data_IF_267154820441
#
_entry.id   IF_267154820441
#
_cell.length_a   1.000
_cell.length_b   1.000
_cell.length_c   1.000
_cell.angle_alpha   90.00
_cell.angle_beta   90.00
_cell.angle_gamma   90.00
#
_symmetry.space_group_name_H-M   'P 1'
#
loop_
_entity.id
_entity.type
_entity.pdbx_description
1 polymer ?
#
# COMPACT_ATOMS: atom_id res chain seq x y z
N UNK A 1 -19.10 -5.75 24.47
CA UNK A 1 -20.72 -5.55 23.49
C UNK A 1 -20.41 -5.41 22.31
N UNK A 2 -20.08 -6.84 21.60
CA UNK A 2 -19.61 -6.52 19.83
C UNK A 2 -21.77 -5.74 19.10
N UNK A 3 -21.39 -4.64 19.04
CA UNK A 3 -22.26 -4.16 17.63
C UNK A 3 -21.95 -4.88 16.69
N UNK A 4 -22.55 -6.33 16.57
CA UNK A 4 -22.46 -6.72 15.45
C UNK A 4 -23.56 -5.30 14.45
N UNK A 5 -22.79 -4.81 13.06
CA UNK A 5 -23.10 -4.33 12.17
C UNK A 5 -24.61 -4.64 11.89
N UNK A 6 -25.67 -3.17 12.00
CA UNK A 6 -27.11 -3.37 11.73
C UNK A 6 -27.07 -4.19 10.01
N UNK A 7 -27.96 -5.44 10.26
CA UNK A 7 -28.42 -5.98 9.09
C UNK A 7 -28.11 -4.92 7.66
N UNK A 8 -28.65 -3.97 7.57
CA UNK A 8 -28.35 -2.90 6.63
C UNK A 8 -26.94 -1.97 6.97
N UNK A 9 -26.33 -2.61 7.66
CA UNK A 9 -24.73 -1.36 7.12
C UNK A 9 -24.40 -1.51 5.94
N UNK A 10 -24.04 -0.47 5.54
CA UNK A 10 -22.85 -0.41 4.33
C UNK A 10 -22.08 -1.31 3.88
N UNK A 11 -21.60 -1.16 3.00
CA UNK A 11 -20.59 -1.94 2.01
C UNK A 11 -19.24 -1.53 3.02
N UNK A 12 -19.27 0.08 2.64
CA UNK A 12 -17.89 0.20 3.69
C UNK A 12 -17.57 0.15 4.78
N UNK A 13 -19.04 0.03 5.72
CA UNK A 13 -19.21 -0.51 7.10
C UNK A 13 -18.42 -1.46 7.27
N UNK A 14 -18.74 -2.59 6.66
CA UNK A 14 -18.70 -3.91 6.84
C UNK A 14 -17.15 -3.80 6.17
N UNK A 15 -16.61 -3.73 5.26
CA UNK A 15 -14.89 -3.46 5.27
C UNK A 15 -14.34 -3.35 6.15
N UNK A 16 -14.90 -2.54 7.46
CA UNK A 16 -14.55 -1.50 8.10
C UNK A 16 -14.58 -2.15 9.68
N UNK A 17 -15.07 -3.34 9.47
CA UNK A 17 -15.94 -4.06 11.01
C UNK A 17 -15.58 -5.11 10.46
N UNK A 18 -16.92 -6.07 10.74
CA UNK A 18 -16.73 -7.15 10.19
C UNK A 18 -16.18 -8.44 9.10
N UNK A 19 -15.47 -7.08 8.32
CA UNK A 19 -14.96 -8.32 7.17
C UNK A 19 -13.15 -7.30 7.20
N UNK A 20 -13.08 -6.69 8.18
CA UNK A 20 -11.85 -5.79 8.24
C UNK A 20 -10.74 -6.37 8.14
N UNK A 21 -10.70 -7.48 8.57
CA UNK A 21 -9.55 -8.93 8.63
C UNK A 21 -9.22 -9.42 7.49
N UNK A 22 -10.64 -9.67 7.11
CA UNK A 22 -9.98 -10.42 5.37
C UNK A 22 -9.78 -9.39 4.46
N UNK A 23 -10.35 -7.92 4.15
CA UNK A 23 -9.77 -6.63 3.51
C UNK A 23 -8.57 -6.68 3.45
N UNK A 24 -7.94 -6.69 4.49
CA UNK A 24 -6.47 -5.92 5.20
C UNK A 24 -5.59 -7.60 4.90
N UNK A 25 -6.01 -8.79 4.59
CA UNK A 25 -5.69 -9.88 4.33
C UNK A 25 -5.38 -9.97 2.51
N UNK A 26 -6.26 -9.67 1.86
CA UNK A 26 -5.91 -9.33 0.56
C UNK A 26 -5.51 -8.16 0.50
N UNK A 27 -6.21 -7.20 0.92
CA UNK A 27 -4.52 -5.78 0.57
C UNK A 27 -3.43 -5.95 0.88
N UNK A 28 -2.89 -6.92 2.27
CA UNK A 28 -1.44 -7.66 2.33
C UNK A 28 -1.10 -7.92 1.16
N UNK A 29 -1.51 -8.97 0.62
CA UNK A 29 -1.12 -9.68 -0.61
C UNK A 29 -1.11 -8.62 -1.69
N UNK A 30 -2.24 -8.09 -1.92
CA UNK A 30 -1.58 -7.12 -3.21
C UNK A 30 -0.15 -5.87 -2.57
N UNK A 31 -0.11 -5.81 -1.35
CA UNK A 31 1.01 -5.20 -1.17
C UNK A 31 2.01 -5.54 -1.06
N UNK A 32 2.24 -6.59 -1.03
CA UNK A 32 3.30 -7.74 -1.17
C UNK A 32 3.63 -7.85 -2.40
N UNK A 33 2.64 -8.72 -3.30
CA UNK A 33 3.22 -8.66 -4.54
C UNK A 33 3.98 -7.47 -5.13
N UNK A 34 3.14 -6.27 -5.22
CA UNK A 34 3.79 -5.41 -5.57
C UNK A 34 5.43 -4.54 -5.15
N UNK A 35 5.47 -4.99 -3.61
CA UNK A 35 6.50 -4.84 -3.30
C UNK A 35 7.88 -6.19 -3.39
N UNK A 36 7.14 -7.27 -3.70
CA UNK A 36 7.78 -8.35 -4.52
C UNK A 36 8.78 -8.18 -5.84
N UNK A 37 7.99 -7.20 -6.28
CA UNK A 37 8.27 -7.09 -7.60
C UNK A 37 9.09 -6.04 -7.46
N UNK A 38 9.25 -5.48 -6.86
CA UNK A 38 10.41 -4.05 -7.09
C UNK A 38 11.61 -4.71 -6.48
N UNK A 39 11.53 -5.91 -5.20
CA UNK A 39 12.79 -6.38 -4.40
C UNK A 39 13.61 -7.16 -5.63
N UNK A 40 13.01 -7.70 -6.60
CA UNK A 40 13.04 -8.80 -7.64
C UNK A 40 13.99 -8.05 -8.41
N UNK A 41 13.57 -6.46 -8.72
CA UNK A 41 14.30 -5.81 -9.67
C UNK A 41 15.46 -5.09 -9.10
N UNK A 42 15.19 -4.81 -7.59
CA UNK A 42 16.85 -4.30 -7.23
C UNK A 42 17.27 -5.74 -7.10
N UNK A 43 17.35 -6.66 -6.95
CA UNK A 43 18.18 -7.90 -6.63
C UNK A 43 19.18 -8.05 -8.05
N UNK A 44 17.94 -7.75 -9.12
CA UNK A 44 18.50 -8.31 -10.73
C UNK A 44 19.65 -7.18 -10.91
N UNK A 45 19.09 -6.04 -11.07
CA UNK A 45 20.17 -4.89 -10.91
C UNK A 45 21.61 -5.16 -9.88
N UNK A 46 21.21 -5.20 -8.71
CA UNK A 46 22.77 -5.03 -7.74
C UNK A 46 23.71 -6.35 -7.57
N UNK A 47 22.29 -7.28 -7.51
CA UNK A 47 23.17 -8.41 -7.30
C UNK A 47 23.78 -9.36 -8.37
N UNK A 48 22.48 -9.22 -9.55
CA UNK A 48 23.04 -10.07 -10.62
C UNK A 48 23.62 -8.99 -11.90
N UNK A 49 23.57 -8.04 -11.70
CA UNK A 49 24.33 -6.77 -12.52
C UNK A 49 23.84 -7.07 -13.72
N UNK A 50 22.32 -7.01 -13.89
CA UNK A 50 21.39 -6.98 -15.02
C UNK A 50 21.60 -5.53 -15.39
N UNK A 51 21.25 -5.03 -16.73
CA UNK A 51 21.29 -3.68 -17.15
C UNK A 51 19.32 -3.42 -17.13
N UNK A 52 19.67 -2.44 -16.36
CA UNK A 52 17.99 -1.19 -15.96
C UNK A 52 16.85 -2.16 -16.95
N UNK A 53 17.08 -1.81 -17.82
CA UNK A 53 15.98 -2.20 -19.28
C UNK A 53 15.71 -3.42 -18.90
N UNK A 54 16.69 -4.24 -18.73
CA UNK A 54 16.41 -6.16 -18.09
C UNK A 54 15.94 -6.39 -16.58
N UNK A 55 15.85 -5.51 -16.23
CA UNK A 55 15.77 -6.09 -14.48
C UNK A 55 13.96 -5.50 -14.63
N UNK A 56 13.31 -6.74 -14.90
CA UNK A 56 11.40 -6.52 -15.14
C UNK A 56 11.38 -6.89 -14.06
N UNK A 57 11.52 -7.50 -12.34
CA UNK A 57 11.33 -8.31 -11.56
C UNK A 57 10.86 -9.55 -11.58
N UNK A 58 9.80 -9.99 -11.35
CA UNK A 58 9.18 -11.30 -11.43
C UNK A 58 8.31 -11.50 -12.13
N UNK A 59 7.34 -10.89 -12.55
CA UNK A 59 6.11 -10.90 -13.46
C UNK A 59 6.93 -10.21 -14.72
N UNK A 60 7.45 -9.29 -14.68
CA UNK A 60 7.41 -8.78 -16.13
C UNK A 60 8.61 -9.40 -16.61
N UNK A 61 9.42 -10.77 -16.43
CA UNK A 61 9.72 -11.64 -16.98
C UNK A 61 9.65 -12.19 -18.03
N UNK A 62 8.20 -12.55 -17.63
CA UNK A 62 7.42 -13.79 -18.55
C UNK A 62 6.44 -12.63 -19.16
N UNK A 63 5.77 -11.47 -18.32
CA UNK A 63 5.28 -10.23 -19.01
C UNK A 63 5.45 -9.35 -19.01
N UNK A 64 6.39 -8.73 -19.97
CA UNK A 64 6.82 -7.40 -19.87
C UNK A 64 6.30 -5.94 -20.13
N UNK A 65 4.99 -6.78 -20.73
CA UNK A 65 3.89 -5.61 -21.03
C UNK A 65 3.34 -4.81 -19.52
N UNK A 66 3.07 -5.69 -18.40
CA UNK A 66 2.91 -4.98 -17.52
C UNK A 66 3.67 -3.98 -17.00
N UNK A 67 4.78 -4.18 -16.75
CA UNK A 67 6.01 -3.43 -16.06
C UNK A 67 5.89 -2.09 -17.37
N UNK A 68 6.51 -2.02 -18.42
CA UNK A 68 6.53 -0.95 -19.11
C UNK A 68 5.45 -0.37 -19.67
N UNK A 69 4.15 -0.72 -18.75
CA UNK A 69 3.01 0.21 -19.25
C UNK A 69 3.01 1.03 -17.52
N UNK A 70 3.05 2.47 -18.09
CA UNK A 70 2.86 3.18 -17.46
C UNK A 70 1.41 3.91 -17.08
N UNK A 71 0.46 3.46 -17.30
CA UNK A 71 -1.19 3.26 -17.01
C UNK A 71 -1.46 2.10 -15.83
N UNK A 72 -0.22 0.74 -16.30
CA UNK A 72 -0.88 -0.15 -14.92
C UNK A 72 -0.62 -0.09 -13.85
N UNK A 73 1.12 0.65 -14.03
CA UNK A 73 1.71 1.20 -12.74
C UNK A 73 0.89 2.07 -12.26
N UNK A 74 0.59 3.33 -12.82
CA UNK A 74 -0.58 4.52 -11.99
C UNK A 74 -1.85 3.71 -11.95
N UNK A 75 -2.01 2.58 -12.17
CA UNK A 75 -3.70 1.91 -11.89
C UNK A 75 -3.09 1.07 -10.54
N UNK A 76 -1.88 0.34 -9.87
CA UNK A 76 -1.61 -0.12 -9.06
C UNK A 76 -1.74 0.84 -7.75
N UNK A 77 -0.54 2.47 -7.98
CA UNK A 77 -0.53 3.36 -7.26
C UNK A 77 -1.86 3.87 -6.97
N UNK A 78 -3.26 3.72 -8.19
CA UNK A 78 -4.76 4.21 -7.39
C UNK A 78 -5.06 3.05 -6.29
N UNK A 79 -4.96 1.78 -6.90
CA UNK A 79 -4.95 0.53 -5.60
C UNK A 79 -4.73 0.73 -4.70
N UNK A 80 -3.56 0.72 -4.05
CA UNK A 80 -2.85 0.95 -3.14
C UNK A 80 -3.55 2.45 -2.19
N UNK A 81 -3.55 3.61 -2.91
CA UNK A 81 -4.24 4.49 -2.42
C UNK A 81 -5.74 4.07 -1.99
N UNK A 82 -6.29 3.71 -2.45
CA UNK A 82 -7.62 3.91 -2.44
C UNK A 82 -7.88 2.66 -0.70
N UNK A 83 -6.91 1.35 -1.27
CA UNK A 83 -6.73 0.03 -0.30
C UNK A 83 -6.54 0.87 1.49
N UNK A 84 -5.36 1.90 1.27
CA UNK A 84 -5.09 2.53 2.71
C UNK A 84 -6.23 3.76 2.86
N UNK A 85 -6.80 4.18 1.90
CA UNK A 85 -7.99 5.07 2.47
C UNK A 85 -8.55 4.60 3.14
N UNK A 86 -9.57 3.56 2.43
CA UNK A 86 -10.86 2.33 2.45
C UNK A 86 -10.44 1.70 4.10
N UNK A 87 -9.81 1.46 4.09
CA UNK A 87 -9.55 0.28 5.51
C UNK A 87 -9.18 1.35 6.76
N UNK A 88 -8.86 2.64 6.11
CA UNK A 88 -8.21 3.23 7.64
C UNK A 88 -9.20 3.59 8.75
N UNK A 89 -10.64 3.52 8.46
CA UNK A 89 -11.61 3.01 9.62
C UNK A 89 -11.63 1.99 10.06
N UNK A 90 -11.28 1.09 10.29
CA UNK A 90 -10.78 0.01 11.16
C UNK A 90 -10.04 0.13 12.01
N UNK A 91 -9.44 0.64 11.59
CA UNK A 91 -8.03 1.23 12.55
C UNK A 91 -8.07 2.04 13.97
N UNK A 92 -8.11 2.03 15.15
CA UNK A 92 -8.23 2.71 16.15
C UNK A 92 -6.83 3.56 17.08
N UNK A 93 -6.74 4.32 17.31
CA UNK A 93 -5.50 4.20 18.48
C UNK A 93 -4.44 4.59 17.58
N UNK A 94 -3.47 4.28 18.51
CA UNK A 94 -1.82 4.42 17.81
C UNK A 94 -2.13 3.50 16.32
N UNK A 95 -2.54 2.77 15.87
CA UNK A 95 -2.70 1.87 14.70
C UNK A 95 -3.44 3.10 13.52
N UNK A 96 -4.53 3.72 13.72
CA UNK A 96 -4.81 4.93 13.18
C UNK A 96 -3.95 5.83 12.40
N UNK A 97 -3.17 6.34 13.73
CA UNK A 97 -1.81 7.68 13.40
C UNK A 97 -1.01 6.82 12.52
N UNK A 98 -0.55 5.93 12.52
CA UNK A 98 0.41 4.85 11.96
C UNK A 98 -0.01 4.66 10.62
N UNK A 99 -1.09 4.04 10.24
CA UNK A 99 -1.83 4.60 9.00
C UNK A 99 -2.51 5.22 8.33
N UNK A 100 -2.40 6.36 8.82
CA UNK A 100 -2.84 7.93 8.41
C UNK A 100 -1.32 8.21 7.97
N UNK A 101 -0.09 8.19 9.03
CA UNK A 101 1.36 8.71 8.15
C UNK A 101 1.59 7.41 7.38
N UNK A 102 0.88 6.47 6.98
CA UNK A 102 1.25 5.59 5.44
C UNK A 102 0.42 6.14 4.66
N UNK A 103 -0.76 6.37 4.73
CA UNK A 103 -1.60 7.50 3.73
C UNK A 103 -1.17 8.42 2.93
N UNK A 104 -0.55 9.43 4.01
CA UNK A 104 -0.02 10.87 3.47
C UNK A 104 1.29 10.60 2.29
N UNK A 105 1.97 9.53 2.99
CA UNK A 105 3.01 9.61 2.40
C UNK A 105 2.63 8.76 0.95
N UNK A 106 2.18 7.85 0.91
CA UNK A 106 1.09 7.36 0.00
C UNK A 106 0.54 8.36 -1.03
N UNK A 107 -0.01 9.31 -0.88
CA UNK A 107 -0.47 9.92 -1.56
C UNK A 107 0.47 11.01 -2.26
N UNK A 108 1.48 11.46 -1.30
CA UNK A 108 2.71 11.72 -2.34
C UNK A 108 2.80 11.47 -3.48
N UNK A 109 3.64 10.19 -2.71
CA UNK A 109 4.00 9.35 -4.18
C UNK A 109 3.18 9.30 -5.18
N UNK A 110 1.62 8.85 -4.92
CA UNK A 110 0.68 9.42 -6.13
C UNK A 110 0.94 10.10 -6.51
N UNK A 111 0.79 11.48 -6.44
CA UNK A 111 1.18 12.62 -7.11
C UNK A 111 2.53 12.47 -7.71
N UNK A 112 3.49 11.97 -7.24
CA UNK A 112 4.72 11.77 -8.31
C UNK A 112 4.81 10.80 -9.56
N UNK A 113 4.08 9.94 -9.32
CA UNK A 113 3.38 8.91 -10.23
C UNK A 113 1.86 9.63 -11.05
N UNK A 114 1.28 10.47 -10.88
CA UNK A 114 0.69 11.76 -11.19
C UNK A 114 0.93 12.18 -12.45
N UNK A 115 1.68 12.89 -11.78
CA UNK A 115 2.80 13.65 -12.82
C UNK A 115 3.39 12.69 -13.94
N UNK A 116 4.05 11.40 -13.92
CA UNK A 116 4.80 10.86 -14.47
C UNK A 116 3.40 10.26 -15.78
N UNK A 117 2.29 9.87 -15.44
CA UNK A 117 1.02 9.36 -16.73
C UNK A 117 0.37 10.88 -16.85
N UNK A 118 0.71 11.55 -16.47
CA UNK A 118 0.06 13.18 -17.09
C UNK A 118 1.25 13.52 -18.36
N UNK A 119 2.52 12.87 -17.98
CA UNK A 119 3.53 13.92 -19.27
C UNK A 119 3.38 13.33 -19.98
N UNK A 120 3.35 11.45 -19.82
CA UNK A 120 3.49 10.46 -21.03
C UNK A 120 1.56 10.58 -21.75
N UNK A 121 0.66 11.16 -21.43
CA UNK A 121 -0.92 11.07 -21.38
C UNK A 121 -0.74 12.46 -22.70
N UNK A 122 0.30 13.43 -21.81
CA UNK A 122 0.29 14.78 -22.29
C UNK A 122 0.80 15.07 -23.91
N UNK A 123 2.01 14.03 -23.49
CA UNK A 123 3.47 14.13 -24.50
C UNK A 123 4.63 15.11 -23.83
N UNK A 124 4.34 15.79 -22.85
CA UNK A 124 5.02 17.12 -22.65
C UNK A 124 5.76 16.40 -21.35
N UNK A 125 7.19 16.03 -21.33
CA UNK A 125 7.72 15.54 -20.56
C UNK A 125 8.12 17.25 -19.65
N UNK A 126 8.56 17.39 -18.57
CA UNK A 126 8.79 18.38 -17.57
C UNK A 126 10.62 18.34 -17.83
N UNK A 127 10.93 19.51 -17.07
CA UNK A 127 12.37 19.81 -17.35
C UNK A 127 13.14 19.96 -18.31
N UNK A 128 13.03 19.65 -19.57
CA UNK A 128 13.46 18.90 -20.99
C UNK A 128 14.04 17.66 -21.14
N UNK A 129 13.43 17.04 -20.19
CA UNK A 129 13.75 15.45 -20.45
C UNK A 129 13.12 14.62 -21.44
N UNK A 130 13.82 13.78 -21.83
CA UNK A 130 13.10 12.47 -22.97
C UNK A 130 12.31 11.63 -22.99
N UNK A 131 12.21 11.84 -20.87
CA UNK A 131 10.93 10.76 -20.57
C UNK A 131 10.13 11.40 -19.58
N UNK A 132 8.98 10.99 -18.97
CA UNK A 132 8.37 11.48 -17.79
C UNK A 132 9.40 11.36 -17.10
N UNK A 133 9.48 12.11 -16.08
CA UNK A 133 10.26 12.18 -15.07
C UNK A 133 9.38 13.48 -13.91
N UNK A 134 9.82 12.95 -12.76
CA UNK A 134 8.89 13.49 -11.13
C UNK A 134 10.10 14.23 -10.41
N UNK A 135 9.42 15.06 -8.96
CA UNK A 135 9.95 15.65 -8.77
C UNK A 135 11.34 15.20 -8.21
N UNK A 136 11.33 14.21 -6.95
CA UNK A 136 12.66 13.73 -6.22
C UNK A 136 13.29 12.77 -6.96
N UNK A 137 12.73 12.38 -8.48
CA UNK A 137 13.22 12.10 -9.75
C UNK A 137 14.82 12.72 -9.83
N UNK A 138 14.70 14.15 -10.18
CA UNK A 138 16.13 15.37 -10.32
C UNK A 138 17.29 14.80 -9.29
N UNK A 139 17.05 14.10 -8.20
CA UNK A 139 18.31 14.28 -7.30
C UNK A 139 18.22 12.19 -6.96
N UNK A 140 17.11 11.69 -6.81
CA UNK A 140 17.47 10.40 -6.84
C UNK A 140 16.97 9.50 -8.27
N UNK A 141 17.61 8.83 -8.58
CA UNK A 141 17.67 7.62 -9.93
C UNK A 141 15.69 6.93 -9.58
N UNK A 142 15.48 6.73 -10.91
CA UNK A 142 13.84 6.49 -10.34
C UNK A 142 13.70 4.89 -9.61
N UNK A 143 14.38 4.04 -9.76
CA UNK A 143 14.41 2.55 -9.24
C UNK A 143 14.63 2.42 -7.74
N UNK A 144 15.81 3.25 -7.72
CA UNK A 144 15.74 3.97 -5.75
C UNK A 144 14.88 4.63 -5.28
N UNK A 145 14.32 5.50 -6.27
CA UNK A 145 13.09 6.34 -5.27
C UNK A 145 11.37 5.55 -5.08
N UNK A 146 11.75 4.54 -6.10
CA UNK A 146 10.38 3.67 -6.09
C UNK A 146 10.77 2.77 -4.36
N UNK A 147 11.87 2.24 -4.47
CA UNK A 147 12.09 1.24 -3.53
C UNK A 147 12.35 2.11 -2.16
N UNK A 148 12.38 3.36 -2.14
CA UNK A 148 12.45 4.18 -1.28
C UNK A 148 11.51 4.43 -0.32
N UNK A 149 10.38 4.91 -1.57
CA UNK A 149 8.58 5.10 -1.30
C UNK A 149 8.52 4.07 -0.54
N UNK A 150 8.41 3.35 -1.53
CA UNK A 150 7.96 1.40 -0.77
C UNK A 150 8.11 1.34 0.72
N UNK A 151 9.15 1.35 0.81
CA UNK A 151 9.71 1.24 2.31
C UNK A 151 8.71 2.05 3.08
N UNK A 152 9.16 3.16 3.08
CA UNK A 152 8.66 3.86 3.66
C UNK A 152 7.25 4.35 3.69
N UNK A 153 6.30 4.03 3.09
CA UNK A 153 5.15 3.51 2.91
C UNK A 153 4.52 2.43 4.08
N UNK A 154 5.72 1.28 3.49
CA UNK A 154 5.15 -0.30 4.15
C UNK A 154 5.97 -0.09 5.74
N UNK A 155 6.50 0.60 6.08
CA UNK A 155 7.01 0.48 7.39
C UNK A 155 6.29 0.88 8.30
N UNK A 156 5.77 2.44 8.27
CA UNK A 156 4.48 2.57 8.90
C UNK A 156 3.03 2.13 8.76
N UNK A 157 2.87 0.61 7.50
CA UNK A 157 1.76 0.27 7.66
C UNK A 157 2.18 -0.83 8.63
N UNK A 158 2.88 -1.77 8.61
CA UNK A 158 3.57 -2.54 9.64
C UNK A 158 3.34 -2.22 11.30
N UNK A 159 3.89 -1.03 11.36
CA UNK A 159 3.60 -0.71 12.69
C UNK A 159 2.48 -0.16 13.20
N UNK A 160 1.01 0.05 11.85
CA UNK A 160 0.06 0.05 12.46
C UNK A 160 -0.66 -1.04 12.77
N UNK A 161 -0.30 -2.13 12.02
CA UNK A 161 -0.78 -3.79 11.88
C UNK A 161 -0.12 -4.39 13.53
N UNK A 162 1.02 -3.55 13.80
CA UNK A 162 1.44 -4.05 15.21
C UNK A 162 0.53 -3.75 16.15
N UNK A 163 0.20 -2.71 15.90
CA UNK A 163 -1.18 -1.98 17.21
C UNK A 163 -2.29 -2.55 16.86
N UNK A 164 -2.56 -2.98 15.41
CA UNK A 164 -3.68 -3.18 15.32
C UNK A 164 -4.24 -4.67 16.09
N UNK A 165 -3.01 -5.56 15.65
CA UNK A 165 -3.12 -6.87 16.21
C UNK A 165 -2.80 -7.18 18.07
N UNK A 166 -1.97 -6.02 18.26
CA UNK A 166 -1.62 -5.69 20.09
C UNK A 166 -2.02 -4.52 20.45
N UNK A 167 -3.49 -4.17 20.24
CA UNK A 167 -3.79 -2.99 21.04
C UNK A 167 -3.60 -3.09 22.87
N UNK A 168 -4.03 -2.10 23.06
CA UNK A 168 -3.95 -1.39 24.65
C UNK A 168 -5.77 -1.78 24.53
N UNK A 169 -6.10 -1.93 26.40
CA UNK A 169 -7.32 -2.22 26.75
C UNK A 169 -8.56 -1.17 25.89
N UNK A 170 -7.68 -0.13 26.19
CA UNK A 170 -8.64 0.87 25.46
C UNK A 170 -8.93 1.21 23.61
N UNK A 171 -7.66 0.57 23.49
CA UNK A 171 -7.80 1.15 22.02
C UNK A 171 -9.05 -0.69 21.30
N UNK A 172 -8.69 -1.59 22.10
CA UNK A 172 -9.35 -2.77 22.08
C UNK A 172 -10.99 -2.56 22.33
N UNK A 173 -11.33 -2.08 23.23
CA UNK A 173 -12.72 -1.49 23.73
C UNK A 173 -12.97 -0.42 22.33
N UNK A 174 -12.46 0.03 21.87
CA UNK A 174 -12.91 0.96 20.85
C UNK A 174 -12.96 0.22 19.33
N UNK A 175 -12.31 -0.90 19.36
CA UNK A 175 -12.13 -2.15 17.62
C UNK A 175 -13.67 -2.30 17.85
N UNK A 176 -14.18 -2.44 16.28
CA UNK A 176 -15.19 -2.88 16.20
C UNK A 176 -15.12 -4.33 15.17
N UNK A 177 -13.82 -4.63 14.96
CA UNK A 177 -13.48 -5.56 14.15
C UNK A 177 -12.92 -6.94 14.96
N UNK A 178 -12.48 -7.96 14.47
CA UNK A 178 -12.14 -9.33 15.16
C UNK A 178 -10.48 -9.04 14.95
N UNK A 179 -9.53 -8.50 14.69
CA UNK A 179 -8.46 -8.41 14.37
C UNK A 179 -7.21 -8.36 15.68
N UNK A 180 -7.79 -7.93 16.87
CA UNK A 180 -6.74 -8.45 17.76
C UNK A 180 -6.04 -9.92 17.75
N UNK A 181 -5.39 -9.95 18.00
CA UNK A 181 -4.69 -11.52 18.35
C UNK A 181 -4.99 -12.16 19.83
N UNK A 182 -5.12 -11.72 21.08
CA UNK A 182 -5.75 -12.47 21.78
C UNK A 182 -7.24 -11.71 22.09
N UNK A 183 -8.02 -12.20 21.19
CA UNK A 183 -9.58 -12.11 20.53
C UNK A 183 -9.94 -13.91 21.08
N UNK A 184 -10.00 -14.07 22.40
CA UNK A 184 -10.18 -15.28 22.94
C UNK A 184 -12.21 -15.44 23.30
N UNK A 185 -12.82 -16.07 22.07
CA UNK A 185 -13.87 -16.38 22.06
C UNK A 185 -14.73 -17.27 23.22
N UNK A 186 -14.20 -17.69 24.10
CA UNK A 186 -14.22 -18.05 25.30
C UNK A 186 -14.57 -17.57 26.53
N UNK A 187 -14.38 -16.54 26.06
CA UNK A 187 -14.73 -15.52 27.19
C UNK A 187 -16.25 -14.65 27.12
N UNK A 188 -17.02 -15.11 26.00
CA UNK A 188 -18.44 -14.64 25.89
C UNK A 188 -19.31 -15.60 25.85
N UNK A 189 -18.97 -16.58 26.40
CA UNK A 189 -19.74 -18.20 26.99
C UNK A 189 -20.20 -17.99 28.25
N UNK A 190 -19.49 -17.25 29.17
CA UNK A 190 -19.13 -17.59 30.71
C UNK A 190 -20.46 -16.62 31.39
#
# INVERSE_FOLDING_TARGET
MHTAPAANASFYEKLNSRWHERALQVFMFIVLAHWGEHLAQAYQIYVMGWPRPKANGILGLWYPWLIKSEALHYGYAIVMLAGIWVLRKGFTGRAHTWWTVALVIQFWHHIEHFLLIWQATAHHNFWGKPVPFSVLQLVIPRVELHLFYNSIVFIPMVIAMYYHMFPSEAEERAMVCSCAWDHNPSMQAA
#
